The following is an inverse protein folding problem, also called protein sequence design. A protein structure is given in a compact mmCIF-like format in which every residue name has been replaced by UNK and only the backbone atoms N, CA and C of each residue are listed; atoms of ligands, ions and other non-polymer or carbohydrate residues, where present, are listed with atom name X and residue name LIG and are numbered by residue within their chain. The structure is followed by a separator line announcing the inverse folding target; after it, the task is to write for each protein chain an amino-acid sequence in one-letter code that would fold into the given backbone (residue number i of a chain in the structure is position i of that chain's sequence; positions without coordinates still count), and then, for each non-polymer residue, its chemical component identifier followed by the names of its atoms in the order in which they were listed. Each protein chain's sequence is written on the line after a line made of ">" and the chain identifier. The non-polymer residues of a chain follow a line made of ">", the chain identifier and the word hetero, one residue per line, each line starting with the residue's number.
data_IF_130520580588
#
_entry.id   IF_130520580588
#
_cell.length_a   1.000
_cell.length_b   1.000
_cell.length_c   1.000
_cell.angle_alpha   90.00
_cell.angle_beta   90.00
_cell.angle_gamma   90.00
#
_symmetry.space_group_name_H-M   'P 1'
#
loop_
_entity.id
_entity.type
_entity.pdbx_description
1 polymer ?
#
# COMPACT_ATOMS: atom_id res chain seq x y z
N UNK A 1 4.78 -44.06 32.51
CA UNK A 1 5.43 -43.21 31.81
C UNK A 1 6.29 -43.97 30.86
N UNK A 2 7.53 -44.62 31.05
CA UNK A 2 8.22 -45.22 30.16
C UNK A 2 7.28 -45.96 28.70
N UNK A 3 6.19 -46.70 29.41
CA UNK A 3 5.46 -47.49 28.43
C UNK A 3 4.75 -46.44 27.36
N UNK A 4 4.41 -45.72 27.97
CA UNK A 4 3.58 -44.24 27.00
C UNK A 4 4.29 -43.39 26.05
N UNK A 5 5.78 -43.04 26.70
CA UNK A 5 6.80 -43.33 25.42
C UNK A 5 7.23 -44.09 24.61
N UNK A 6 7.05 -44.87 24.83
CA UNK A 6 7.81 -46.21 23.49
C UNK A 6 6.86 -46.14 22.63
N UNK A 7 5.29 -45.97 23.16
CA UNK A 7 4.43 -46.15 21.91
C UNK A 7 4.19 -44.72 21.43
N UNK A 8 4.25 -43.52 22.06
CA UNK A 8 4.46 -42.28 21.00
C UNK A 8 5.62 -42.48 20.28
N UNK A 9 6.96 -42.88 20.51
CA UNK A 9 7.71 -42.95 19.56
C UNK A 9 7.71 -44.04 18.52
N UNK A 10 7.17 -44.96 18.43
CA UNK A 10 7.18 -46.20 17.79
C UNK A 10 5.66 -45.10 16.76
N UNK A 11 4.49 -44.84 17.26
CA UNK A 11 3.67 -43.97 16.35
C UNK A 11 4.20 -42.99 15.08
N UNK A 12 4.88 -41.81 15.86
CA UNK A 12 5.78 -40.99 15.66
C UNK A 12 6.52 -41.41 14.34
N UNK A 13 7.45 -42.42 14.04
CA UNK A 13 7.98 -42.92 13.18
C UNK A 13 7.66 -43.76 12.67
N UNK A 14 6.38 -44.21 12.94
CA UNK A 14 5.49 -44.78 11.71
C UNK A 14 5.04 -43.69 10.84
N UNK A 15 4.52 -42.98 11.40
CA UNK A 15 3.97 -41.48 10.67
C UNK A 15 5.24 -40.70 9.88
N UNK A 16 6.10 -40.36 10.36
CA UNK A 16 7.38 -39.19 9.45
C UNK A 16 7.46 -40.33 8.26
N UNK A 17 7.82 -41.26 8.44
CA UNK A 17 8.59 -42.07 7.73
C UNK A 17 7.73 -42.57 6.29
N UNK A 18 5.95 -42.25 6.62
CA UNK A 18 5.62 -42.21 4.96
C UNK A 18 5.90 -41.33 4.05
N UNK A 19 5.70 -41.59 2.73
CA UNK A 19 6.10 -40.72 1.70
C UNK A 19 5.06 -39.49 1.76
N UNK A 20 3.74 -39.79 2.14
CA UNK A 20 2.75 -38.56 2.05
C UNK A 20 3.14 -37.19 3.32
N UNK A 21 3.73 -37.58 4.19
CA UNK A 21 4.66 -36.96 5.45
C UNK A 21 5.76 -35.92 5.04
N UNK A 22 6.18 -36.74 4.31
CA UNK A 22 7.66 -36.11 3.48
C UNK A 22 7.33 -35.77 2.77
N UNK A 23 6.77 -35.85 1.70
CA UNK A 23 6.08 -34.97 0.59
C UNK A 23 5.21 -33.62 1.06
N UNK A 24 4.84 -33.58 2.42
CA UNK A 24 3.68 -32.30 2.95
C UNK A 24 4.81 -31.76 3.53
N UNK A 25 5.71 -32.15 4.37
CA UNK A 25 6.90 -31.60 5.39
C UNK A 25 7.69 -30.28 4.43
N UNK A 26 7.62 -30.91 2.89
CA UNK A 26 8.25 -30.03 2.01
C UNK A 26 7.31 -29.02 1.20
N UNK A 27 6.24 -29.40 0.72
CA UNK A 27 5.43 -29.17 0.01
C UNK A 27 4.52 -27.78 0.90
N UNK A 28 4.31 -27.85 2.09
CA UNK A 28 3.88 -27.01 3.03
C UNK A 28 5.29 -25.93 3.06
N UNK A 29 5.71 -25.72 3.73
CA UNK A 29 6.54 -24.49 3.18
C UNK A 29 6.77 -23.77 2.35
N UNK A 30 7.04 -24.48 0.90
CA UNK A 30 7.02 -24.30 -0.29
C UNK A 30 5.85 -23.15 -0.50
N UNK A 31 4.86 -23.57 -0.66
CA UNK A 31 3.51 -23.04 -0.42
C UNK A 31 3.37 -21.87 0.08
N UNK A 32 3.38 -21.80 1.49
CA UNK A 32 3.64 -20.91 2.33
C UNK A 32 4.97 -19.70 2.53
N UNK A 33 6.03 -20.18 1.72
CA UNK A 33 7.00 -18.96 1.48
C UNK A 33 6.96 -18.20 0.40
N UNK A 34 5.79 -18.51 -0.29
CA UNK A 34 5.74 -17.65 -1.36
C UNK A 34 5.15 -16.22 -0.79
N UNK A 35 4.45 -15.87 0.22
CA UNK A 35 3.87 -14.88 0.77
C UNK A 35 5.11 -13.81 1.56
N UNK A 36 6.27 -14.77 1.91
CA UNK A 36 7.19 -13.84 2.81
C UNK A 36 8.47 -13.70 1.28
N UNK A 37 8.64 -14.30 0.64
CA UNK A 37 9.46 -14.23 -0.79
C UNK A 37 8.91 -13.14 -1.79
N UNK A 38 7.35 -12.93 -1.67
CA UNK A 38 6.74 -11.99 -2.55
C UNK A 38 6.43 -10.24 -1.72
N UNK A 39 6.51 -10.49 -0.27
CA UNK A 39 6.92 -9.40 0.00
C UNK A 39 8.32 -8.76 0.17
N UNK A 40 9.25 -9.68 0.30
CA UNK A 40 10.84 -9.20 0.50
C UNK A 40 11.29 -9.00 -0.99
N UNK A 41 10.05 -9.01 -2.38
CA UNK A 41 10.29 -8.45 -4.07
C UNK A 41 9.86 -7.25 -4.02
N UNK A 42 8.47 -7.24 -3.56
CA UNK A 42 7.44 -5.71 -3.39
C UNK A 42 7.98 -5.08 -2.94
N UNK A 43 8.37 -5.17 -1.53
CA UNK A 43 8.31 -4.04 -0.41
C UNK A 43 9.08 -2.50 -1.15
N UNK A 44 9.98 -2.79 -1.82
CA UNK A 44 10.53 -1.48 -2.25
C UNK A 44 10.24 -1.08 -3.49
N UNK A 45 9.01 -1.48 -4.27
CA UNK A 45 8.25 -0.99 -5.17
C UNK A 45 6.84 -0.30 -4.71
N UNK A 46 7.43 1.14 -4.38
CA UNK A 46 6.31 1.63 -3.90
C UNK A 46 6.20 3.01 -5.03
N UNK A 47 5.00 3.20 -5.19
CA UNK A 47 4.11 3.90 -6.62
C UNK A 47 4.16 5.57 -6.45
N UNK A 48 5.49 5.89 -6.96
CA UNK A 48 5.64 7.33 -6.74
C UNK A 48 5.17 8.58 -7.87
N UNK A 49 4.45 7.67 -8.46
CA UNK A 49 3.43 9.21 -8.97
C UNK A 49 2.98 10.10 -8.39
N UNK A 50 2.93 11.39 -8.64
CA UNK A 50 2.56 12.82 -8.14
C UNK A 50 0.71 12.32 -7.92
N UNK A 51 0.28 12.69 -6.89
CA UNK A 51 -1.23 12.58 -6.95
C UNK A 51 -1.50 13.79 -6.84
N UNK A 52 -2.58 14.41 -8.00
CA UNK A 52 -3.00 15.51 -8.67
C UNK A 52 -4.18 15.53 -7.47
N UNK A 53 -5.01 16.70 -6.78
CA UNK A 53 -5.87 16.68 -5.50
C UNK A 53 -6.50 18.31 -5.58
N UNK A 54 -7.52 18.21 -6.10
CA UNK A 54 -8.35 19.45 -6.25
C UNK A 54 -8.94 20.07 -5.16
N UNK A 55 -8.57 20.45 -4.96
CA UNK A 55 -9.58 21.49 -3.41
C UNK A 55 -10.68 22.43 -3.83
N UNK A 56 -11.20 22.40 -3.91
CA UNK A 56 -13.09 23.25 -3.07
C UNK A 56 -12.60 23.85 -2.24
N UNK A 57 -12.62 24.94 -1.97
CA UNK A 57 -12.40 25.30 -0.44
C UNK A 57 -13.69 26.92 -0.88
N UNK A 58 -14.75 26.63 -0.24
CA UNK A 58 -15.44 27.41 0.37
C UNK A 58 -15.72 28.56 1.21
N UNK A 59 -14.62 28.03 2.05
CA UNK A 59 -14.13 28.90 3.27
C UNK A 59 -13.49 30.44 2.94
N UNK A 60 -12.52 29.93 1.79
CA UNK A 60 -11.15 31.00 1.50
C UNK A 60 -9.95 30.88 2.34
N UNK A 61 -10.70 29.97 3.59
CA UNK A 61 -9.69 30.54 4.70
C UNK A 61 -8.55 28.58 4.80
N UNK A 62 -8.41 27.98 4.27
CA UNK A 62 -8.19 26.30 4.08
C UNK A 62 -6.94 26.16 3.24
N UNK A 63 -7.46 26.51 1.91
CA UNK A 63 -6.40 26.38 0.82
C UNK A 63 -5.16 26.92 1.10
N UNK A 64 -4.70 28.17 1.42
CA UNK A 64 -3.33 28.28 1.42
C UNK A 64 -2.65 27.81 3.02
N UNK A 65 -3.12 27.01 3.50
CA UNK A 65 -2.75 26.42 4.87
C UNK A 65 -2.30 25.23 4.21
N UNK A 66 -3.53 24.73 3.04
CA UNK A 66 -3.15 23.09 2.91
C UNK A 66 -1.86 23.23 1.73
N UNK A 67 -1.85 23.90 1.10
CA UNK A 67 -0.56 24.40 -0.18
C UNK A 67 0.69 24.85 0.68
N UNK A 68 1.02 25.35 1.37
CA UNK A 68 2.36 25.44 2.51
C UNK A 68 2.44 23.69 3.44
N UNK A 69 1.53 23.62 3.99
CA UNK A 69 1.58 22.08 4.59
C UNK A 69 2.22 20.98 3.39
N UNK A 70 1.28 21.36 2.33
CA UNK A 70 1.98 20.02 1.45
C UNK A 70 3.29 20.38 0.46
N UNK A 71 3.29 21.65 0.50
CA UNK A 71 5.34 21.96 0.04
C UNK A 71 5.96 21.56 0.94
N UNK A 72 5.93 21.86 2.24
CA UNK A 72 6.85 21.42 3.52
C UNK A 72 6.65 20.16 3.63
N UNK A 73 5.66 18.99 3.68
CA UNK A 73 6.01 17.64 3.47
C UNK A 73 6.48 17.44 2.24
N UNK A 74 6.08 17.80 1.07
CA UNK A 74 6.74 17.28 -0.08
C UNK A 74 8.33 17.51 -0.19
N UNK A 75 8.29 18.50 0.45
CA UNK A 75 10.30 18.59 0.74
C UNK A 75 10.70 17.77 1.61
N UNK A 76 10.26 17.49 3.13
CA UNK A 76 10.86 16.91 3.77
C UNK A 76 11.05 15.01 3.43
N UNK A 77 9.81 14.94 2.28
CA UNK A 77 9.55 13.33 2.45
C UNK A 77 9.68 12.78 0.61
N UNK A 78 9.31 13.72 0.07
CA UNK A 78 9.42 12.72 -0.95
C UNK A 78 10.46 12.45 -1.79
N UNK A 79 11.85 13.10 -1.31
CA UNK A 79 13.05 12.40 -1.90
C UNK A 79 14.18 11.59 -1.22
N UNK A 80 14.44 11.23 -0.73
CA UNK A 80 15.95 10.56 -0.39
C UNK A 80 17.30 11.23 -0.71
N UNK A 81 17.29 11.81 0.48
CA UNK A 81 18.20 12.92 0.60
C UNK A 81 19.81 12.55 0.13
N UNK A 82 19.63 11.32 0.20
CA UNK A 82 20.94 10.68 0.26
C UNK A 82 21.17 10.12 -1.21
N UNK A 83 20.24 9.78 -1.82
CA UNK A 83 20.47 9.18 -3.35
C UNK A 83 19.82 10.07 -3.97
N UNK A 84 19.39 11.02 -3.85
CA UNK A 84 18.58 12.03 -4.90
C UNK A 84 17.08 11.05 -5.86
N UNK A 85 16.99 10.06 -4.94
CA UNK A 85 15.87 9.25 -5.66
C UNK A 85 13.83 9.70 -5.09
N UNK A 86 13.25 9.76 -5.68
CA UNK A 86 11.71 10.09 -5.43
C UNK A 86 11.68 8.58 -5.01
N UNK A 87 11.01 8.66 -3.65
CA UNK A 87 10.61 7.26 -2.62
C UNK A 87 8.82 7.29 -2.17
N UNK A 88 8.84 8.55 -2.39
CA UNK A 88 7.08 8.71 -2.17
C UNK A 88 6.41 9.86 -2.60
N UNK A 89 5.30 9.84 -3.33
CA UNK A 89 4.80 10.94 -4.15
C UNK A 89 4.34 11.85 -3.93
N UNK A 90 4.88 12.88 -4.85
CA UNK A 90 3.98 14.16 -4.25
C UNK A 90 2.73 14.13 -4.18
N UNK A 91 2.34 15.38 -3.28
CA UNK A 91 1.03 15.50 -3.61
C UNK A 91 1.34 17.36 -4.13
N UNK A 92 -0.02 17.57 -5.26
CA UNK A 92 0.07 18.52 -6.51
C UNK A 92 -1.07 19.11 -6.11
N UNK A 93 -1.52 20.22 -5.47
CA UNK A 93 -2.42 20.76 -5.05
C UNK A 93 -3.14 21.79 -6.19
N UNK A 94 -4.30 21.48 -6.89
CA UNK A 94 -5.00 22.58 -7.91
C UNK A 94 -6.39 23.08 -7.08
N UNK A 95 -6.15 24.33 -6.66
CA UNK A 95 -7.33 25.33 -6.11
C UNK A 95 -8.13 25.29 -7.13
N UNK A 96 -10.00 24.91 -7.49
CA UNK A 96 -10.46 25.26 -8.25
C UNK A 96 -11.89 26.33 -7.63
N UNK A 97 -11.93 27.01 -8.20
CA UNK A 97 -13.25 28.10 -7.71
C UNK A 97 -14.65 27.75 -7.03
N UNK A 98 -14.91 27.43 -6.37
CA UNK A 98 -16.56 27.22 -6.03
C UNK A 98 -17.63 27.13 -6.70
N UNK A 99 -17.94 26.53 -7.41
CA UNK A 99 -19.08 26.78 -8.48
C UNK A 99 -20.32 26.96 -7.65
N UNK A 100 -21.17 28.33 -7.37
CA UNK A 100 -21.86 28.90 -6.54
C UNK A 100 -23.45 28.21 -7.22
N UNK A 101 -23.30 28.70 -8.41
CA UNK A 101 -24.66 28.32 -9.68
C UNK A 101 -24.62 26.74 -9.54
N UNK A 102 -24.19 26.02 -9.97
CA UNK A 102 -24.20 24.41 -10.24
C UNK A 102 -23.07 23.83 -9.67
N UNK A 103 -23.39 23.58 -7.84
CA UNK A 103 -22.40 22.96 -6.99
C UNK A 103 -22.38 21.09 -7.35
N UNK A 104 -23.48 20.98 -8.16
CA UNK A 104 -23.69 19.26 -8.33
C UNK A 104 -22.74 18.94 -10.13
N UNK A 105 -22.99 19.89 -10.48
CA UNK A 105 -22.20 20.11 -12.39
C UNK A 105 -20.74 19.95 -12.01
N UNK A 106 -20.18 20.56 -10.61
CA UNK A 106 -18.62 21.01 -10.76
C UNK A 106 -18.52 19.51 -9.83
N UNK A 107 -19.56 18.65 -8.81
CA UNK A 107 -18.86 17.66 -8.40
C UNK A 107 -18.78 16.43 -9.34
N UNK A 108 -19.73 16.60 -10.48
CA UNK A 108 -19.75 15.17 -11.25
C UNK A 108 -18.79 15.65 -11.99
N UNK A 109 -18.13 16.44 -12.59
CA UNK A 109 -16.83 17.44 -13.14
C UNK A 109 -15.63 16.62 -12.57
N UNK A 110 -15.48 17.07 -11.32
CA UNK A 110 -14.53 16.31 -10.35
C UNK A 110 -14.75 15.02 -10.24
N UNK A 111 -15.34 14.60 -10.15
CA UNK A 111 -15.46 13.02 -10.16
C UNK A 111 -15.07 12.28 -11.53
N UNK A 112 -15.80 12.71 -12.40
CA UNK A 112 -15.03 12.02 -13.83
C UNK A 112 -13.59 12.07 -14.11
N UNK A 113 -13.09 13.44 -13.73
CA UNK A 113 -11.94 14.01 -13.93
C UNK A 113 -11.00 12.46 -12.44
N UNK A 114 -11.69 12.24 -11.96
CA UNK A 114 -10.96 11.40 -10.89
C UNK A 114 -11.06 9.73 -11.61
N UNK A 115 -12.23 9.41 -12.31
CA UNK A 115 -12.44 8.17 -12.88
C UNK A 115 -11.48 8.07 -14.25
N UNK A 116 -11.24 9.24 -14.66
CA UNK A 116 -10.24 9.04 -15.75
C UNK A 116 -8.79 9.25 -15.65
N UNK A 117 -8.38 9.30 -14.22
CA UNK A 117 -6.88 9.10 -13.37
C UNK A 117 -6.74 11.06 -13.11
N UNK A 118 -7.00 11.42 -14.08
CA UNK A 118 -6.45 13.12 -14.03
C UNK A 118 -5.96 13.60 -12.51
N UNK A 119 -7.00 13.60 -11.47
CA UNK A 119 -7.10 13.28 -10.38
C UNK A 119 -7.20 12.23 -9.69
N UNK A 120 -6.37 12.63 -8.34
CA UNK A 120 -6.38 11.46 -7.45
C UNK A 120 -7.55 11.21 -6.55
N UNK A 121 -8.16 10.01 -6.35
CA UNK A 121 -9.11 9.84 -5.28
C UNK A 121 -8.78 9.91 -3.86
#
# INVERSE_FOLDING_TARGET
>A
MIKILRIAKREFLTTVKTKGFIIMLIVFPILFSGGGISYALLKDRVDTEDKNIAIVDRSGEVADFLIETVQKRNNEVVFDKEKDKKVKPAYVISVEEPNTKDPQAQRLELSNRVRDGSLHS
#
